data_IF_072106565947
#
_entry.id   IF_072106565947
#
_cell.length_a   1.000
_cell.length_b   1.000
_cell.length_c   1.000
_cell.angle_alpha   90.00
_cell.angle_beta   90.00
_cell.angle_gamma   90.00
#
_symmetry.space_group_name_H-M   'P 1'
#
loop_
_entity.id
_entity.type
_entity.pdbx_description
1 polymer ?
#
# COMPACT_ATOMS: atom_id res chain seq x y z
N UNK A 1 -6.97 -64.54 -30.41
CA UNK A 1 -7.76 -63.58 -29.54
C UNK A 1 -8.84 -63.81 -28.67
N UNK A 2 -9.15 -65.38 -29.11
CA UNK A 2 -10.11 -66.32 -28.25
C UNK A 2 -9.79 -66.00 -27.09
N UNK A 3 -8.86 -66.74 -26.61
CA UNK A 3 -8.46 -67.79 -25.46
C UNK A 3 -8.28 -66.41 -24.44
N UNK A 4 -7.81 -65.09 -24.93
CA UNK A 4 -7.66 -63.87 -23.53
C UNK A 4 -9.42 -63.29 -23.08
N UNK A 5 -10.14 -63.68 -24.41
CA UNK A 5 -11.57 -63.43 -23.79
C UNK A 5 -12.10 -64.38 -23.14
N UNK A 6 -12.00 -65.33 -22.99
CA UNK A 6 -12.83 -66.42 -21.87
C UNK A 6 -11.97 -66.57 -20.51
N UNK A 7 -10.42 -66.27 -20.39
CA UNK A 7 -9.83 -66.35 -19.40
C UNK A 7 -10.62 -64.78 -18.68
N UNK A 8 -10.93 -63.52 -18.90
CA UNK A 8 -11.26 -62.36 -18.42
C UNK A 8 -12.57 -63.03 -18.66
N UNK A 9 -13.82 -63.37 -18.75
CA UNK A 9 -15.06 -64.02 -18.69
C UNK A 9 -15.18 -64.68 -17.10
N UNK A 10 -13.68 -65.57 -17.66
CA UNK A 10 -14.19 -66.84 -16.33
C UNK A 10 -13.50 -66.13 -14.66
N UNK A 11 -12.31 -65.23 -14.52
CA UNK A 11 -12.26 -64.33 -13.66
C UNK A 11 -13.13 -63.52 -13.10
N UNK A 12 -14.15 -62.88 -13.79
CA UNK A 12 -15.38 -62.14 -13.84
C UNK A 12 -16.42 -62.79 -13.03
N UNK A 13 -16.81 -64.13 -13.95
CA UNK A 13 -17.19 -65.15 -12.75
C UNK A 13 -16.46 -65.40 -11.94
N UNK A 14 -15.62 -65.89 -11.50
CA UNK A 14 -15.04 -66.48 -10.04
C UNK A 14 -15.14 -65.28 -8.78
N UNK A 15 -15.12 -64.24 -9.86
CA UNK A 15 -14.33 -63.00 -8.61
C UNK A 15 -16.84 -62.61 -8.09
N UNK A 16 -17.36 -62.97 -9.19
CA UNK A 16 -18.76 -62.63 -8.77
C UNK A 16 -19.80 -63.97 -7.88
N UNK A 17 -18.96 -64.80 -7.95
CA UNK A 17 -19.25 -66.20 -7.27
C UNK A 17 -18.84 -66.03 -5.96
N UNK A 18 -17.69 -65.95 -5.73
CA UNK A 18 -16.94 -65.34 -4.25
C UNK A 18 -17.66 -64.31 -3.59
N UNK A 19 -18.01 -63.41 -4.12
CA UNK A 19 -18.77 -61.93 -3.27
C UNK A 19 -19.72 -62.67 -2.26
N UNK A 20 -20.45 -63.15 -3.00
CA UNK A 20 -21.88 -63.86 -1.64
C UNK A 20 -21.46 -64.70 -0.54
N UNK A 21 -20.19 -64.89 -1.10
CA UNK A 21 -19.45 -65.95 0.66
C UNK A 21 -18.79 -65.04 1.32
N UNK A 22 -18.48 -63.75 1.12
CA UNK A 22 -17.62 -63.13 2.08
C UNK A 22 -18.15 -62.62 3.05
N UNK A 23 -18.02 -63.16 4.43
CA UNK A 23 -18.69 -62.48 5.35
C UNK A 23 -19.22 -61.36 5.77
N UNK A 24 -20.17 -60.97 5.95
CA UNK A 24 -21.00 -59.24 5.74
C UNK A 24 -20.35 -58.42 6.95
N UNK A 25 -19.45 -57.59 6.64
CA UNK A 25 -18.62 -56.54 7.68
C UNK A 25 -19.63 -56.16 8.93
N UNK A 26 -20.76 -57.11 9.33
CA UNK A 26 -21.55 -56.70 10.61
C UNK A 26 -21.59 -58.18 10.98
N UNK A 27 -21.26 -58.78 10.13
CA UNK A 27 -21.02 -60.58 11.01
C UNK A 27 -19.62 -60.92 11.48
N UNK A 28 -18.76 -60.11 11.36
CA UNK A 28 -17.08 -60.13 11.91
C UNK A 28 -16.82 -59.53 13.26
N UNK A 29 -16.70 -60.56 13.96
CA UNK A 29 -16.39 -61.20 15.48
C UNK A 29 -15.56 -59.17 16.01
N UNK A 30 -16.24 -58.47 16.51
CA UNK A 30 -16.10 -57.36 16.92
C UNK A 30 -15.37 -57.43 18.25
N UNK A 31 -13.85 -57.62 18.32
CA UNK A 31 -13.13 -57.46 19.10
C UNK A 31 -13.15 -56.12 19.87
N UNK A 32 -13.95 -55.81 21.15
CA UNK A 32 -14.17 -54.79 21.58
C UNK A 32 -12.91 -54.56 22.69
N UNK A 33 -11.97 -54.00 22.45
CA UNK A 33 -10.90 -53.86 23.34
C UNK A 33 -11.19 -52.35 24.36
N UNK A 34 -11.43 -53.13 24.83
CA UNK A 34 -11.41 -51.87 26.69
C UNK A 34 -10.10 -51.45 26.74
N UNK A 35 -9.84 -50.44 27.07
CA UNK A 35 -8.56 -49.67 27.36
C UNK A 35 -8.74 -48.76 28.47
N UNK A 36 -8.42 -48.94 29.66
CA UNK A 36 -8.14 -48.34 30.53
C UNK A 36 -7.79 -46.89 30.87
N UNK A 37 -8.52 -45.71 30.19
CA UNK A 37 -7.57 -44.83 30.45
C UNK A 37 -7.58 -44.14 31.76
N UNK A 38 -5.99 -43.94 32.02
CA UNK A 38 -6.16 -43.62 33.18
C UNK A 38 -6.44 -42.02 33.64
N UNK A 39 -7.71 -41.76 33.65
CA UNK A 39 -7.85 -40.12 33.97
C UNK A 39 -7.52 -39.14 35.20
N UNK A 40 -6.84 -38.93 34.98
CA UNK A 40 -6.38 -38.00 36.59
C UNK A 40 -7.07 -37.70 36.81
N UNK A 41 -7.66 -37.90 38.43
CA UNK A 41 -8.61 -36.94 39.14
C UNK A 41 -8.64 -35.74 38.64
N UNK A 42 -10.25 -35.51 38.59
CA UNK A 42 -11.31 -34.08 38.10
C UNK A 42 -10.01 -33.27 38.69
N UNK A 43 -10.05 -33.26 40.18
CA UNK A 43 -9.85 -32.51 41.12
C UNK A 43 -7.88 -32.00 41.09
N UNK A 44 -6.73 -32.89 40.71
CA UNK A 44 -5.80 -32.85 40.17
C UNK A 44 -6.00 -32.04 39.16
N UNK A 45 -6.45 -32.45 38.10
CA UNK A 45 -6.83 -31.35 36.75
C UNK A 45 -7.08 -29.79 36.68
N UNK A 46 -8.06 -29.85 38.30
CA UNK A 46 -8.84 -28.32 38.18
C UNK A 46 -7.56 -27.78 39.07
N UNK A 47 -7.24 -28.59 40.08
CA UNK A 47 -5.89 -27.48 40.84
C UNK A 47 -4.85 -27.01 39.91
N UNK A 48 -4.33 -27.79 38.93
CA UNK A 48 -3.19 -27.70 38.35
C UNK A 48 -3.87 -26.52 37.05
N UNK A 49 -5.07 -26.43 36.50
CA UNK A 49 -5.53 -25.46 36.02
C UNK A 49 -5.65 -24.17 36.91
N UNK A 50 -5.79 -24.01 38.02
CA UNK A 50 -6.14 -23.08 39.09
C UNK A 50 -5.12 -22.25 39.84
N UNK A 51 -3.56 -22.93 39.18
CA UNK A 51 -2.15 -22.63 39.44
C UNK A 51 -1.99 -22.11 37.97
N UNK A 52 -2.29 -22.40 36.66
CA UNK A 52 -1.95 -21.64 35.77
C UNK A 52 -2.71 -20.16 35.43
N UNK A 53 -1.64 -19.05 35.87
CA UNK A 53 -2.24 -17.93 35.75
C UNK A 53 -2.36 -17.64 34.39
N UNK A 54 -4.03 -17.41 34.08
CA UNK A 54 -3.86 -16.98 32.47
C UNK A 54 -3.47 -16.04 31.85
N UNK A 55 -2.53 -15.76 31.28
CA UNK A 55 -1.97 -13.92 30.29
C UNK A 55 -3.45 -13.93 29.42
N UNK A 56 -4.36 -12.96 29.84
CA UNK A 56 -5.05 -12.54 28.13
C UNK A 56 -4.23 -11.46 27.42
N UNK A 57 -4.07 -11.49 26.15
CA UNK A 57 -3.48 -10.62 25.22
C UNK A 57 -4.75 -9.64 24.34
N UNK A 58 -4.67 -8.82 24.08
CA UNK A 58 -5.52 -7.51 23.69
C UNK A 58 -5.23 -6.95 22.88
N UNK A 59 -4.97 -6.19 21.75
CA UNK A 59 -4.70 -5.42 20.90
C UNK A 59 -5.97 -4.11 20.63
N UNK A 60 -5.35 -3.15 20.44
CA UNK A 60 -6.41 -2.24 20.49
C UNK A 60 -5.49 -0.83 19.43
N UNK A 61 -6.64 0.13 19.24
CA UNK A 61 -5.60 1.42 18.09
C UNK A 61 -5.55 2.51 18.97
N UNK A 62 -4.73 3.27 19.49
CA UNK A 62 -4.57 4.86 20.06
C UNK A 62 -6.09 5.52 19.32
N UNK A 63 -6.50 6.05 20.01
CA UNK A 63 -7.56 7.31 19.45
C UNK A 63 -7.21 8.90 19.77
N UNK A 64 -7.53 9.94 18.84
CA UNK A 64 -7.82 10.77 19.40
C UNK A 64 -8.10 11.23 20.81
N UNK A 65 -7.20 12.06 21.49
CA UNK A 65 -7.57 12.05 23.09
C UNK A 65 -7.64 10.73 24.00
N UNK A 66 -7.02 9.72 23.52
CA UNK A 66 -6.89 9.01 24.44
C UNK A 66 -5.96 9.53 25.70
N UNK A 67 -6.10 8.69 26.68
CA UNK A 67 -5.17 8.36 27.99
C UNK A 67 -4.46 7.40 28.32
N UNK A 68 -3.27 7.79 29.56
CA UNK A 68 -3.39 6.02 29.94
C UNK A 68 -4.22 5.06 30.40
N UNK A 69 -5.25 5.69 31.01
CA UNK A 69 -6.22 4.95 31.34
C UNK A 69 -7.36 4.47 30.91
N UNK A 70 -8.01 5.43 29.53
CA UNK A 70 -8.73 5.05 28.76
C UNK A 70 -8.37 3.95 27.84
N UNK A 71 -6.89 3.93 27.50
CA UNK A 71 -6.28 2.95 26.70
C UNK A 71 -6.80 1.58 27.25
N UNK A 72 -5.62 1.82 28.75
CA UNK A 72 -5.61 0.39 29.68
C UNK A 72 -7.01 -0.32 29.60
N UNK A 73 -8.20 0.40 29.71
CA UNK A 73 -9.30 0.31 29.91
C UNK A 73 -9.41 -0.65 29.07
N UNK A 74 -9.80 -0.33 27.51
CA UNK A 74 -9.86 -0.88 26.91
C UNK A 74 -9.14 -2.12 26.02
N UNK A 75 -8.08 -2.05 26.79
CA UNK A 75 -6.82 -3.26 26.51
C UNK A 75 -7.63 -4.41 27.58
N UNK A 76 -8.13 -3.95 28.69
CA UNK A 76 -8.84 -5.16 29.98
C UNK A 76 -7.75 -4.85 30.74
N UNK A 77 -6.87 -3.93 31.04
CA UNK A 77 -5.66 -3.59 31.94
C UNK A 77 -6.77 -2.69 33.00
N UNK A 78 -6.43 -2.90 34.12
CA UNK A 78 -7.11 -2.63 35.69
C UNK A 78 -5.65 -2.27 36.36
N UNK A 79 -4.56 -1.68 36.08
CA UNK A 79 -3.40 -2.04 36.65
C UNK A 79 -2.87 0.18 37.04
N UNK A 80 -3.07 -0.03 37.86
CA UNK A 80 -3.04 2.31 38.42
C UNK A 80 -1.18 2.31 38.23
N UNK A 81 -0.37 1.62 38.55
CA UNK A 81 0.84 1.39 38.73
C UNK A 81 1.37 1.40 37.26
N UNK A 82 0.98 1.13 36.30
CA UNK A 82 1.23 0.54 34.91
C UNK A 82 0.66 2.22 34.14
N UNK A 83 -0.60 2.77 34.25
CA UNK A 83 -1.11 3.99 34.15
C UNK A 83 -0.09 5.21 34.48
N UNK A 84 0.35 5.19 35.50
CA UNK A 84 0.72 6.14 36.16
C UNK A 84 2.41 6.23 35.63
N UNK A 85 2.98 5.06 35.24
CA UNK A 85 3.99 4.84 35.10
C UNK A 85 3.94 5.48 33.02
N UNK A 86 3.54 4.99 32.24
CA UNK A 86 2.99 5.66 31.07
C UNK A 86 2.85 6.78 31.02
N UNK A 87 2.77 7.77 32.23
CA UNK A 87 2.29 9.24 32.42
C UNK A 87 3.35 9.88 32.24
N UNK A 88 4.51 9.53 33.21
CA UNK A 88 5.62 9.43 33.89
C UNK A 88 6.63 9.10 33.10
N UNK A 89 7.33 8.21 32.49
CA UNK A 89 8.17 7.97 31.92
C UNK A 89 8.47 8.34 30.73
N UNK A 90 9.47 8.98 29.86
CA UNK A 90 9.55 9.40 28.81
C UNK A 90 9.64 8.71 27.90
N UNK A 91 9.91 7.44 27.37
CA UNK A 91 10.03 6.55 26.73
C UNK A 91 8.75 5.78 26.63
N UNK A 92 7.53 5.60 27.25
CA UNK A 92 6.92 5.09 27.72
C UNK A 92 5.42 5.74 27.51
N UNK A 93 5.70 7.27 27.71
CA UNK A 93 4.56 8.43 26.63
C UNK A 93 4.31 8.22 25.38
N UNK A 94 5.30 8.11 24.85
CA UNK A 94 5.26 7.77 23.47
C UNK A 94 4.01 7.07 22.84
N UNK A 95 3.71 6.03 23.39
CA UNK A 95 2.43 5.35 23.47
C UNK A 95 1.31 6.14 22.86
N UNK A 96 0.71 7.54 23.46
CA UNK A 96 0.06 8.54 23.56
C UNK A 96 0.61 9.38 22.86
N UNK A 97 1.57 9.82 22.90
CA UNK A 97 1.59 11.13 22.52
C UNK A 97 1.99 11.11 20.63
N UNK A 98 2.06 12.29 19.74
CA UNK A 98 2.05 12.49 18.10
C UNK A 98 0.91 11.88 17.48
N UNK A 99 0.63 11.26 16.50
CA UNK A 99 -0.46 10.53 16.07
C UNK A 99 -1.15 9.60 16.53
N UNK A 100 -2.40 9.61 16.35
CA UNK A 100 -2.75 8.59 16.72
C UNK A 100 -3.19 7.24 15.74
N UNK A 101 -3.33 6.14 16.16
CA UNK A 101 -3.30 5.30 15.01
C UNK A 101 -1.96 3.84 15.17
N UNK A 102 -1.65 4.33 16.40
CA UNK A 102 -0.88 3.01 16.68
C UNK A 102 -1.31 1.93 17.40
N UNK A 103 -0.75 0.53 17.00
CA UNK A 103 -1.35 -0.52 17.34
C UNK A 103 -0.74 -0.85 18.54
N UNK A 104 -1.43 -1.28 19.44
CA UNK A 104 -1.35 -1.69 20.75
C UNK A 104 -1.41 -2.61 21.46
N UNK A 105 -0.85 -3.57 21.90
CA UNK A 105 -1.63 -4.97 22.50
C UNK A 105 -0.66 -4.82 24.16
N UNK A 106 -1.62 -5.35 24.75
CA UNK A 106 -1.58 -5.22 26.17
C UNK A 106 -1.51 -7.19 26.70
N UNK A 107 -0.50 -7.60 27.30
CA UNK A 107 -0.91 -8.98 28.03
C UNK A 107 -1.09 -8.77 29.15
N UNK A 108 -2.71 -9.04 29.94
CA UNK A 108 -2.51 -8.88 31.34
C UNK A 108 -2.79 -10.27 32.17
N UNK A 109 -2.83 -10.24 33.53
CA UNK A 109 -3.73 -11.17 34.13
C UNK A 109 -4.82 -11.63 34.18
N UNK A 110 -5.56 -12.64 34.44
CA UNK A 110 -6.92 -12.31 35.05
C UNK A 110 -7.42 -11.47 35.52
N UNK A 111 -7.21 -10.83 36.85
CA UNK A 111 -7.14 -9.82 37.37
C UNK A 111 -6.74 -8.46 37.02
N UNK A 112 -6.13 -8.72 35.66
CA UNK A 112 -6.28 -6.94 34.75
C UNK A 112 -4.74 -6.75 35.36
N UNK A 113 -4.34 -7.18 35.94
CA UNK A 113 -2.63 -6.68 36.36
C UNK A 113 -2.06 -6.71 34.84
N UNK A 114 -1.08 -5.76 34.68
CA UNK A 114 -0.53 -5.59 33.15
C UNK A 114 0.73 -6.55 33.34
N UNK A 115 0.71 -7.48 32.84
CA UNK A 115 2.53 -7.98 32.58
C UNK A 115 3.44 -7.14 31.57
N UNK A 116 2.79 -6.98 29.69
CA UNK A 116 3.33 -6.44 29.30
C UNK A 116 2.89 -5.59 28.16
N UNK A 117 3.21 -4.59 27.67
CA UNK A 117 2.60 -3.78 27.09
C UNK A 117 3.60 -3.11 25.63
N UNK A 118 2.99 -3.61 24.13
CA UNK A 118 3.73 -3.03 22.85
C UNK A 118 2.82 -2.02 22.35
N UNK A 119 3.92 -1.40 21.92
CA UNK A 119 2.99 -0.56 20.82
C UNK A 119 4.13 -0.63 19.86
N UNK A 120 3.11 -0.70 18.45
CA UNK A 120 3.70 -0.35 17.49
C UNK A 120 3.65 1.01 16.27
N UNK A 121 4.26 1.20 15.59
CA UNK A 121 4.25 2.20 14.96
C UNK A 121 4.72 3.07 14.23
N UNK A 122 4.67 3.74 13.07
CA UNK A 122 5.61 3.72 11.76
C UNK A 122 6.88 4.16 12.43
N UNK A 123 8.00 3.34 11.77
CA UNK A 123 9.47 4.41 12.28
C UNK A 123 9.58 5.80 11.35
N UNK A 124 10.85 6.28 12.39
CA UNK A 124 11.44 7.62 11.24
C UNK A 124 10.88 7.69 10.00
N UNK A 125 11.12 8.86 9.31
CA UNK A 125 10.19 9.06 7.46
C UNK A 125 11.21 8.14 6.56
N UNK A 126 12.73 7.98 6.64
CA UNK A 126 13.67 7.37 5.72
C UNK A 126 12.98 5.48 5.62
N UNK A 127 12.88 5.23 6.98
CA UNK A 127 12.32 3.81 7.13
C UNK A 127 10.87 3.66 7.49
N UNK A 128 10.14 4.02 7.52
CA UNK A 128 8.82 4.09 7.48
C UNK A 128 8.02 2.85 6.82
N UNK A 129 8.87 2.85 5.74
CA UNK A 129 8.30 1.78 4.66
C UNK A 129 8.63 0.21 4.69
N UNK A 130 9.75 0.30 5.59
CA UNK A 130 10.25 -1.32 5.96
C UNK A 130 11.04 -1.40 7.54
N UNK A 131 10.68 -0.65 7.56
CA UNK A 131 10.69 -0.57 9.97
C UNK A 131 9.63 -0.36 10.67
N UNK A 132 9.15 -0.20 11.35
CA UNK A 132 8.12 -0.14 12.34
C UNK A 132 9.25 0.71 14.03
N UNK A 133 8.77 1.10 15.21
CA UNK A 133 9.08 1.40 16.24
C UNK A 133 8.14 0.40 16.92
N UNK A 134 9.15 -0.40 17.68
CA UNK A 134 8.58 -1.49 18.91
C UNK A 134 9.16 -0.56 19.94
N UNK A 135 7.37 -0.34 20.74
CA UNK A 135 7.85 0.31 21.98
C UNK A 135 7.26 -0.66 22.94
N UNK A 136 8.04 -1.17 24.22
CA UNK A 136 7.54 -2.50 24.96
C UNK A 136 7.98 -1.55 26.20
N UNK A 137 6.42 -1.89 27.24
CA UNK A 137 6.83 -1.45 29.07
C UNK A 137 6.29 -2.69 29.11
N UNK A 138 7.09 -3.29 30.25
CA UNK A 138 7.56 -4.45 31.06
C UNK A 138 7.32 -4.53 32.51
N UNK A 139 7.15 -4.86 33.21
CA UNK A 139 7.75 -5.66 34.91
C UNK A 139 8.88 -5.32 34.58
N UNK A 140 9.76 -4.84 35.74
CA UNK A 140 11.21 -5.37 36.36
C UNK A 140 11.19 -5.10 37.59
N UNK A 141 10.95 -6.21 37.98
CA UNK A 141 11.25 -6.36 39.64
C UNK A 141 9.97 -5.61 40.15
N UNK A 142 9.95 -5.30 41.25
CA UNK A 142 8.55 -4.08 41.47
C UNK A 142 8.27 -3.19 40.71
N UNK A 143 9.36 -2.91 40.15
CA UNK A 143 8.80 -1.65 38.86
C UNK A 143 8.53 -1.47 37.71
N UNK A 144 8.84 -0.65 36.97
CA UNK A 144 8.44 -1.03 35.12
C UNK A 144 9.43 -0.38 34.71
N UNK A 145 9.53 -1.11 33.07
CA UNK A 145 11.16 -0.54 32.32
C UNK A 145 10.10 -0.26 30.79
N UNK A 146 10.19 0.57 30.26
CA UNK A 146 10.46 0.79 28.48
C UNK A 146 11.31 1.02 28.37
N UNK A 147 11.14 0.13 27.02
CA UNK A 147 11.99 0.44 25.70
C UNK A 147 11.86 0.99 24.66
N UNK A 148 12.58 1.16 23.32
CA UNK A 148 12.02 1.63 22.18
C UNK A 148 13.12 0.64 20.92
N UNK A 149 12.46 -0.02 20.43
CA UNK A 149 13.77 -0.05 18.87
C UNK A 149 13.00 -0.45 17.76
N UNK A 150 13.71 -0.61 16.34
CA UNK A 150 13.27 -0.11 15.62
C UNK A 150 13.61 -1.97 14.80
N UNK A 151 12.43 -2.21 14.18
CA UNK A 151 12.44 -3.41 13.81
C UNK A 151 11.78 -3.37 12.15
N UNK A 152 12.45 -4.55 11.71
CA UNK A 152 11.53 -5.03 10.13
C UNK A 152 10.19 -4.90 9.96
N UNK A 153 9.54 -4.40 9.22
CA UNK A 153 8.40 -4.61 8.95
C UNK A 153 8.41 -5.98 7.98
N UNK A 154 7.48 -6.68 7.93
CA UNK A 154 7.52 -8.44 7.45
C UNK A 154 6.15 -8.14 5.94
N UNK A 155 6.75 -8.24 4.72
CA UNK A 155 6.08 -8.68 3.49
C UNK A 155 5.37 -9.57 2.91
N UNK A 156 4.27 -9.74 3.08
CA UNK A 156 3.69 -11.13 2.27
C UNK A 156 3.05 -11.05 0.72
N UNK A 157 3.27 -11.22 -0.06
CA UNK A 157 2.94 -10.90 -1.32
C UNK A 157 1.32 -11.38 -1.31
N UNK A 158 0.46 -10.85 -1.97
CA UNK A 158 -1.01 -11.04 -2.69
C UNK A 158 -0.90 -10.59 -3.77
N UNK A 159 -2.34 -11.02 -4.20
CA UNK A 159 -2.65 -10.93 -5.65
C UNK A 159 -4.16 -10.74 -5.78
N UNK A 160 -4.69 -10.11 -6.73
CA UNK A 160 -5.71 -9.59 -6.84
C UNK A 160 -6.27 -9.46 -8.24
N UNK A 161 -7.45 -9.14 -8.57
CA UNK A 161 -7.91 -8.45 -9.83
C UNK A 161 -9.16 -7.81 -9.60
N UNK A 162 -9.79 -7.41 -10.82
CA UNK A 162 -10.72 -6.91 -10.48
C UNK A 162 -11.97 -6.19 -12.27
N UNK A 163 -12.93 -6.50 -12.44
CA UNK A 163 -12.94 -5.20 -13.97
C UNK A 163 -13.94 -4.20 -13.27
N UNK A 164 -13.79 -3.23 -14.38
CA UNK A 164 -13.92 -1.48 -13.79
C UNK A 164 -15.82 -1.64 -14.18
N UNK A 165 -16.51 -1.31 -13.34
CA UNK A 165 -18.02 -1.12 -13.50
C UNK A 165 -18.26 0.48 -13.50
N UNK A 166 -17.58 1.17 -12.38
CA UNK A 166 -17.90 2.43 -12.54
C UNK A 166 -16.55 3.16 -12.40
N UNK A 167 -15.60 2.69 -11.49
CA UNK A 167 -14.15 3.42 -11.22
C UNK A 167 -12.98 2.22 -10.71
N UNK A 168 -11.92 2.99 -10.77
CA UNK A 168 -10.78 2.08 -10.27
C UNK A 168 -10.66 1.67 -8.47
N UNK A 169 -11.42 2.84 -8.24
CA UNK A 169 -11.66 2.45 -6.40
C UNK A 169 -12.90 1.44 -5.94
N UNK A 170 -13.98 1.73 -6.84
CA UNK A 170 -14.81 1.12 -6.87
C UNK A 170 -14.75 -0.38 -6.58
N UNK A 171 -14.04 -0.94 -8.36
CA UNK A 171 -13.72 -1.96 -8.50
C UNK A 171 -12.53 -2.62 -7.34
N UNK A 172 -11.57 -2.29 -6.80
CA UNK A 172 -10.83 -2.72 -5.84
C UNK A 172 -11.21 -2.56 -4.77
N UNK A 173 -12.57 -1.72 -4.04
CA UNK A 173 -12.74 -2.24 -2.95
C UNK A 173 -13.77 -3.38 -2.95
N UNK A 174 -14.23 -3.45 -4.18
CA UNK A 174 -15.09 -4.90 -4.42
C UNK A 174 -14.22 -6.04 -4.36
N UNK A 175 -12.83 -5.97 -4.74
CA UNK A 175 -11.94 -6.85 -5.03
C UNK A 175 -10.85 -7.47 -3.55
N UNK A 176 -11.82 -5.93 -2.45
CA UNK A 176 -10.89 -6.28 -1.04
C UNK A 176 -9.27 -5.88 -0.88
N UNK A 177 -9.26 -4.93 -1.63
CA UNK A 177 -8.16 -4.17 -2.05
C UNK A 177 -8.02 -2.66 -1.54
N UNK A 178 -7.15 -2.45 -0.78
CA UNK A 178 -6.75 -1.17 -0.26
C UNK A 178 -6.78 -0.13 -1.06
N UNK A 179 -7.33 0.99 -0.73
CA UNK A 179 -7.30 2.29 -1.53
C UNK A 179 -6.12 2.52 -2.06
N UNK A 180 -5.46 2.76 -1.25
CA UNK A 180 -3.06 2.42 -1.02
C UNK A 180 -2.84 1.76 -2.22
N UNK A 181 -3.33 0.78 -2.40
CA UNK A 181 -2.70 -0.27 -4.16
C UNK A 181 -3.30 0.39 -5.50
N UNK A 182 -4.76 0.58 -5.01
CA UNK A 182 -5.37 1.46 -6.05
C UNK A 182 -4.77 2.88 -6.35
N UNK A 183 -4.22 3.87 -5.75
CA UNK A 183 -3.81 5.01 -6.05
C UNK A 183 -1.94 4.84 -6.48
N UNK A 184 -1.70 3.61 -6.10
CA UNK A 184 -0.48 3.01 -6.84
C UNK A 184 -0.61 2.62 -8.05
N UNK A 185 -1.23 1.97 -8.81
CA UNK A 185 -1.64 1.47 -9.66
C UNK A 185 -2.46 2.39 -10.75
N UNK A 186 -3.23 3.71 -10.42
CA UNK A 186 -3.33 5.07 -10.87
C UNK A 186 -2.13 5.51 -11.57
N UNK A 187 -1.54 5.56 -10.35
CA UNK A 187 0.28 6.29 -10.73
C UNK A 187 1.51 5.42 -11.48
N UNK A 188 1.40 4.03 -11.91
CA UNK A 188 1.91 3.45 -12.16
C UNK A 188 1.61 3.65 -13.92
N UNK A 189 0.46 3.89 -14.48
CA UNK A 189 -0.21 3.88 -15.34
C UNK A 189 -0.86 5.15 -16.31
N UNK A 190 -0.52 6.00 -15.09
CA UNK A 190 -1.26 7.39 -15.15
C UNK A 190 -0.31 7.87 -16.93
N UNK A 191 1.06 7.57 -17.44
CA UNK A 191 1.40 7.93 -18.65
C UNK A 191 0.73 7.42 -20.03
N UNK A 192 0.02 6.23 -19.67
CA UNK A 192 -0.38 5.30 -20.08
C UNK A 192 -1.89 5.42 -20.42
N UNK A 193 -2.47 5.63 -19.52
CA UNK A 193 -4.07 5.99 -19.30
C UNK A 193 -4.60 7.03 -18.95
N UNK A 194 -5.13 7.71 -19.31
CA UNK A 194 -6.30 9.00 -18.32
C UNK A 194 -7.49 8.33 -17.77
N UNK A 195 -7.25 7.99 -16.34
CA UNK A 195 -8.15 7.35 -15.70
C UNK A 195 -9.72 8.35 -15.58
N UNK A 196 -9.55 9.50 -15.61
CA UNK A 196 -11.06 9.93 -16.08
C UNK A 196 -11.12 10.11 -17.20
N UNK A 197 -11.03 9.87 -18.14
CA UNK A 197 -11.08 10.34 -19.09
C UNK A 197 -11.51 8.74 -20.01
N UNK A 198 -10.49 8.24 -20.14
CA UNK A 198 -10.33 7.11 -20.67
C UNK A 198 -10.59 5.76 -20.46
N UNK A 199 -11.01 5.83 -18.69
CA UNK A 199 -11.51 4.29 -18.13
C UNK A 199 -13.11 3.87 -18.60
N UNK A 200 -13.16 2.84 -18.82
CA UNK A 200 -14.36 2.33 -19.41
C UNK A 200 -14.89 1.20 -18.58
N UNK A 201 -16.39 0.55 -18.70
CA UNK A 201 -16.70 -0.13 -18.09
C UNK A 201 -16.70 -1.21 -19.02
N UNK A 202 -15.76 -2.67 -18.11
CA UNK A 202 -15.09 -3.91 -19.10
C UNK A 202 -13.77 -3.52 -18.84
N UNK A 203 -13.32 -2.84 -18.56
CA UNK A 203 -11.50 -2.42 -18.25
C UNK A 203 -11.23 -3.51 -16.98
N UNK A 204 -10.29 -4.08 -16.95
CA UNK A 204 -9.79 -5.02 -15.91
C UNK A 204 -8.70 -5.05 -15.47
N UNK A 205 -8.30 -5.02 -14.38
CA UNK A 205 -6.64 -5.01 -13.91
C UNK A 205 -6.82 -6.19 -12.70
N UNK A 206 -5.23 -6.54 -12.94
CA UNK A 206 -4.81 -7.62 -11.91
C UNK A 206 -3.23 -6.60 -11.10
N UNK A 207 -3.54 -7.63 -10.27
CA UNK A 207 -2.01 -6.55 -9.62
C UNK A 207 -1.57 -7.61 -8.16
N UNK A 208 -0.17 -7.53 -8.22
CA UNK A 208 0.73 -8.08 -7.58
C UNK A 208 1.37 -7.23 -6.19
N UNK A 209 0.87 -7.03 -5.31
CA UNK A 209 1.31 -6.21 -3.85
C UNK A 209 1.58 -6.78 -2.85
N UNK A 210 2.43 -6.66 -2.15
CA UNK A 210 2.65 -6.17 -0.49
C UNK A 210 1.50 -5.58 0.41
N UNK A 211 0.85 -6.87 1.58
CA UNK A 211 0.96 -6.35 2.76
C UNK A 211 1.39 -6.53 4.04
N UNK A 212 1.91 -5.77 5.21
CA UNK A 212 2.72 -5.42 5.66
C UNK A 212 2.34 -6.06 7.17
N UNK A 213 3.13 -6.72 8.14
CA UNK A 213 2.59 -6.69 9.50
C UNK A 213 4.42 -6.55 10.19
N UNK A 214 4.32 -6.22 11.44
CA UNK A 214 4.76 -5.92 12.40
C UNK A 214 4.41 -7.00 13.37
N UNK A 215 5.16 -7.68 13.85
CA UNK A 215 5.29 -8.69 14.69
C UNK A 215 4.26 -9.33 14.43
N UNK A 216 3.99 -10.08 13.18
CA UNK A 216 2.95 -11.05 12.74
C UNK A 216 1.49 -10.25 12.80
N UNK A 217 1.70 -9.40 13.59
CA UNK A 217 0.21 -8.18 12.97
C UNK A 217 -0.18 -7.70 12.07
N UNK A 218 -1.48 -7.32 11.31
CA UNK A 218 -1.30 -6.57 10.37
C UNK A 218 -1.11 -5.32 10.99
N UNK A 219 -0.53 -4.29 10.32
CA UNK A 219 -0.36 -2.77 10.54
C UNK A 219 -1.65 -2.02 10.07
N UNK A 220 -1.49 -0.61 10.96
CA UNK A 220 -2.66 -0.11 10.57
C UNK A 220 -3.03 1.23 9.92
N UNK A 221 -1.34 1.65 9.93
CA UNK A 221 -1.01 2.89 8.94
C UNK A 221 -0.60 2.37 7.50
N UNK A 222 -0.85 3.29 7.00
CA UNK A 222 -0.80 2.88 5.40
C UNK A 222 -1.83 2.01 4.60
N UNK A 223 -2.91 1.78 5.42
CA UNK A 223 -3.82 0.55 5.08
C UNK A 223 -3.23 -0.85 5.07
N UNK A 224 -2.88 -1.16 6.08
CA UNK A 224 -1.87 -2.32 5.92
C UNK A 224 -0.99 -2.82 4.43
N UNK A 225 -0.64 -2.13 3.70
CA UNK A 225 -0.50 -2.08 2.23
C UNK A 225 1.42 -1.66 2.44
N UNK A 226 2.35 -2.18 1.24
CA UNK A 226 3.23 -1.97 0.71
C UNK A 226 3.31 -1.42 -0.45
N UNK A 227 4.20 -2.17 -1.15
CA UNK A 227 4.12 -1.53 -2.48
C UNK A 227 3.67 -3.08 -3.70
N UNK A 228 3.01 -2.16 -4.69
CA UNK A 228 2.71 -2.57 -5.96
C UNK A 228 4.08 -3.45 -6.46
N UNK A 229 4.10 -5.05 -6.70
CA UNK A 229 5.03 -5.93 -7.21
C UNK A 229 4.81 -5.52 -8.48
N UNK A 230 4.01 -5.96 -9.02
CA UNK A 230 3.79 -5.86 -10.53
C UNK A 230 1.87 -5.57 -10.73
N UNK A 231 1.94 -4.91 -12.39
CA UNK A 231 0.35 -4.56 -12.52
C UNK A 231 -0.18 -5.09 -13.51
N UNK A 232 -1.14 -5.14 -14.01
CA UNK A 232 -1.54 -5.14 -15.46
C UNK A 232 -3.05 -4.53 -15.59
N UNK A 233 -3.23 -3.71 -16.57
CA UNK A 233 -4.44 -2.85 -16.57
C UNK A 233 -4.70 -2.98 -18.00
N UNK A 234 -6.08 -3.54 -18.75
CA UNK A 234 -6.34 -3.59 -19.94
C UNK A 234 -8.00 -2.79 -19.93
N UNK A 235 -6.93 -1.75 -21.12
CA UNK A 235 -8.16 -0.07 -21.16
C UNK A 235 -8.33 -0.22 -22.78
N UNK A 236 -9.63 -0.49 -23.16
CA UNK A 236 -10.44 -0.53 -24.36
C UNK A 236 -9.32 -1.32 -25.15
N UNK A 237 -9.05 -2.53 -24.65
CA UNK A 237 -8.81 -3.86 -24.82
C UNK A 237 -7.07 -3.87 -25.26
N UNK A 238 -6.36 -2.54 -24.52
CA UNK A 238 -5.25 -2.52 -24.95
C UNK A 238 -4.49 -3.16 -23.88
N UNK A 239 -3.53 -3.72 -23.51
CA UNK A 239 -2.53 -4.50 -22.57
C UNK A 239 -2.11 -3.34 -21.96
N UNK A 240 -1.46 -3.06 -20.63
CA UNK A 240 -0.64 -2.11 -20.34
C UNK A 240 -0.35 -2.69 -18.56
N UNK A 241 1.53 -3.11 -18.63
CA UNK A 241 2.03 -4.10 -17.78
C UNK A 241 3.31 -3.42 -17.27
N UNK A 242 3.39 -3.34 -15.89
CA UNK A 242 4.69 -2.74 -14.95
C UNK A 242 4.88 -3.85 -14.04
N UNK A 243 5.92 -3.75 -13.61
CA UNK A 243 7.14 -4.40 -12.60
C UNK A 243 7.92 -3.47 -11.96
N UNK A 244 7.79 -3.95 -10.31
CA UNK A 244 8.69 -3.26 -9.52
C UNK A 244 9.88 -3.41 -9.78
N UNK A 245 11.46 -2.97 -10.07
CA UNK A 245 12.47 -3.64 -10.42
C UNK A 245 13.43 -2.55 -10.02
N UNK A 246 14.25 -2.99 -8.42
CA UNK A 246 15.32 -2.73 -7.95
C UNK A 246 16.73 -3.25 -8.45
N UNK A 247 17.57 -1.75 -8.86
CA UNK A 247 18.85 -2.02 -9.37
C UNK A 247 19.83 -2.41 -8.69
N UNK A 248 21.31 -3.11 -8.58
CA UNK A 248 22.11 -3.48 -8.06
C UNK A 248 22.69 -1.65 -7.35
N UNK A 249 21.91 -0.98 -7.74
CA UNK A 249 22.55 0.65 -7.27
C UNK A 249 21.64 0.91 -6.40
N UNK A 250 20.75 0.34 -5.62
CA UNK A 250 19.38 0.55 -4.70
C UNK A 250 18.25 1.07 -5.29
N UNK A 251 18.86 1.85 -6.60
CA UNK A 251 17.58 2.76 -7.20
C UNK A 251 16.86 1.15 -7.60
N UNK A 252 15.09 1.67 -7.23
CA UNK A 252 14.13 0.82 -7.67
C UNK A 252 13.15 1.61 -8.63
N UNK A 253 11.95 1.32 -9.62
CA UNK A 253 11.15 1.83 -10.40
C UNK A 253 10.78 0.90 -10.95
N UNK A 254 9.22 1.35 -11.47
CA UNK A 254 8.38 0.37 -12.40
C UNK A 254 8.66 0.49 -13.81
N UNK A 255 8.87 -0.45 -13.86
CA UNK A 255 9.63 -1.07 -15.40
C UNK A 255 8.11 -1.61 -16.23
N UNK A 256 8.21 -1.47 -18.01
CA UNK A 256 7.32 -2.62 -18.32
C UNK A 256 7.99 -3.74 -18.75
N UNK A 257 7.35 -4.90 -19.03
CA UNK A 257 8.36 -5.93 -19.12
C UNK A 257 9.18 -6.65 -20.18
N UNK A 258 9.02 -4.83 -21.15
CA UNK A 258 9.98 -5.19 -22.32
C UNK A 258 11.68 -4.07 -21.41
N UNK A 259 11.42 -3.91 -20.24
CA UNK A 259 12.61 -2.99 -19.95
C UNK A 259 12.67 -1.63 -20.05
N UNK A 260 11.41 -0.76 -20.74
CA UNK A 260 11.25 0.40 -20.60
C UNK A 260 10.59 1.00 -19.20
N UNK A 261 11.21 1.65 -18.67
CA UNK A 261 11.14 2.71 -17.46
C UNK A 261 9.60 2.75 -17.08
N UNK A 262 8.73 2.90 -16.74
CA UNK A 262 7.46 3.93 -16.83
C UNK A 262 7.91 5.13 -15.93
N UNK A 263 8.72 5.53 -14.94
CA UNK A 263 9.16 6.33 -14.39
C UNK A 263 9.67 7.37 -15.81
N UNK A 264 8.57 8.60 -16.18
CA UNK A 264 9.24 9.44 -17.46
C UNK A 264 9.95 10.30 -17.09
N UNK A 265 10.62 11.41 -17.38
CA UNK A 265 11.56 12.31 -17.16
C UNK A 265 10.71 13.45 -16.03
N UNK A 266 9.79 13.53 -16.59
CA UNK A 266 8.23 13.97 -15.96
C UNK A 266 7.08 13.59 -15.58
N UNK A 267 6.77 14.07 -14.41
CA UNK A 267 5.18 13.43 -13.85
C UNK A 267 4.00 13.96 -14.88
N UNK A 268 2.85 13.18 -15.22
CA UNK A 268 1.90 14.21 -15.89
C UNK A 268 1.14 14.84 -15.09
N UNK A 269 1.43 15.19 -14.02
CA UNK A 269 0.81 16.20 -12.99
C UNK A 269 1.32 16.30 -11.73
N UNK A 270 1.61 17.51 -11.46
CA UNK A 270 2.07 18.09 -10.06
C UNK A 270 1.06 18.02 -8.76
N UNK A 271 0.25 17.24 -8.77
CA UNK A 271 -1.04 17.32 -8.34
C UNK A 271 -1.61 15.42 -8.04
N UNK A 272 -1.88 15.26 -6.92
CA UNK A 272 -2.12 13.50 -6.85
C UNK A 272 -3.96 13.33 -7.78
N UNK A 273 -4.52 13.24 -7.84
CA UNK A 273 -5.84 13.23 -8.41
C UNK A 273 -6.55 14.71 -8.21
N UNK A 274 -5.96 15.40 -9.58
CA UNK A 274 -6.56 16.86 -9.94
C UNK A 274 -7.44 16.71 -11.16
N UNK A 275 -8.26 17.87 -11.52
CA UNK A 275 -9.35 18.04 -12.62
C UNK A 275 -8.59 19.59 -13.07
N UNK A 276 -7.58 19.05 -14.47
CA UNK A 276 -7.43 20.45 -15.26
C UNK A 276 -8.88 21.53 -15.66
N UNK A 277 -8.62 22.55 -15.27
CA UNK A 277 -9.56 23.57 -15.14
C UNK A 277 -9.07 24.20 -16.67
N UNK A 278 -8.31 24.96 -16.81
CA UNK A 278 -8.40 25.42 -17.89
C UNK A 278 -6.50 24.83 -18.55
N UNK A 279 -6.86 24.79 -19.82
CA UNK A 279 -5.55 23.69 -20.68
C UNK A 279 -4.50 25.00 -20.95
N UNK A 280 -3.24 25.02 -21.68
CA UNK A 280 -2.42 25.75 -23.14
C UNK A 280 -3.25 25.93 -23.85
N UNK A 281 -3.80 27.32 -23.26
CA UNK A 281 -4.29 27.79 -25.09
C UNK A 281 -4.42 28.95 -24.80
N UNK A 282 -5.11 29.87 -26.17
CA UNK A 282 -5.31 31.17 -26.27
C UNK A 282 -6.98 31.23 -25.30
N UNK A 283 -6.85 32.27 -24.52
CA UNK A 283 -8.48 32.18 -23.79
C UNK A 283 -8.67 33.79 -23.71
N UNK A 284 -10.28 34.16 -23.22
CA UNK A 284 -10.23 35.15 -22.25
C UNK A 284 -9.61 35.19 -21.08
N UNK A 285 -9.26 36.59 -20.58
CA UNK A 285 -8.19 36.66 -19.14
C UNK A 285 -9.28 36.60 -18.10
N UNK A 286 -9.68 36.09 -17.15
CA UNK A 286 -11.11 36.11 -15.85
C UNK A 286 -10.88 37.71 -15.92
N UNK A 287 -9.48 38.15 -15.06
CA UNK A 287 -9.55 38.76 -14.61
C UNK A 287 -9.38 40.37 -15.40
N UNK A 288 -8.30 40.32 -16.49
CA UNK A 288 -8.14 41.44 -17.47
C UNK A 288 -9.51 41.60 -18.80
N UNK A 289 -9.97 40.52 -18.68
CA UNK A 289 -11.54 40.44 -20.06
C UNK A 289 -10.30 41.15 -21.34
N UNK A 290 -9.57 40.11 -21.82
CA UNK A 290 -9.21 40.17 -23.23
C UNK A 290 -8.32 38.87 -23.05
N UNK A 291 -8.36 38.68 -24.78
CA UNK A 291 -7.79 37.50 -25.23
C UNK A 291 -6.12 37.53 -24.73
N UNK A 292 -5.59 36.60 -24.18
CA UNK A 292 -4.68 36.54 -23.70
C UNK A 292 -4.19 34.59 -23.81
N UNK A 293 -2.91 34.14 -23.99
CA UNK A 293 -2.00 33.32 -23.86
C UNK A 293 -2.05 32.96 -22.69
N UNK A 294 -2.73 32.09 -22.23
CA UNK A 294 -2.69 30.85 -21.05
C UNK A 294 -1.61 29.82 -21.11
N UNK A 295 -0.04 30.41 -20.57
CA UNK A 295 1.46 29.91 -20.54
C UNK A 295 0.93 28.37 -19.78
N UNK A 296 0.03 28.04 -19.07
CA UNK A 296 0.47 27.23 -18.25
C UNK A 296 -0.70 26.09 -18.34
N UNK A 297 -1.01 25.41 -17.12
CA UNK A 297 -1.89 24.63 -16.64
C UNK A 297 -2.54 24.84 -15.18
N UNK A 298 -3.98 25.10 -15.04
CA UNK A 298 -4.42 25.31 -13.94
C UNK A 298 -5.50 24.56 -13.52
N UNK A 299 -4.69 23.49 -12.48
CA UNK A 299 -5.34 22.60 -11.35
C UNK A 299 -6.33 22.74 -10.55
N UNK A 300 -7.76 22.52 -10.65
CA UNK A 300 -8.21 22.89 -9.18
C UNK A 300 -7.92 21.59 -7.86
N UNK A 301 -7.79 22.45 -7.17
CA UNK A 301 -7.67 21.59 -5.73
C UNK A 301 -7.80 22.37 -4.42
N UNK A 302 -8.32 21.71 -3.51
CA UNK A 302 -8.52 22.37 -2.24
C UNK A 302 -7.12 23.22 -1.84
N UNK A 303 -7.54 24.25 -1.18
CA UNK A 303 -6.19 24.86 -0.65
C UNK A 303 -5.46 23.82 0.89
N UNK A 304 -4.31 23.44 0.44
CA UNK A 304 -3.64 23.04 1.44
C UNK A 304 -2.86 21.85 0.49
N UNK A 305 -3.59 21.15 -0.39
CA UNK A 305 -3.12 19.90 -1.42
C UNK A 305 -1.95 19.89 -1.43
N UNK A 306 -1.27 18.73 -1.23
CA UNK A 306 0.32 18.88 -1.54
C UNK A 306 0.76 19.11 -2.86
N UNK A 307 1.83 19.47 -3.42
CA UNK A 307 2.02 20.03 -4.78
C UNK A 307 3.47 19.16 -4.92
N UNK A 308 3.69 18.50 -5.87
CA UNK A 308 4.95 17.28 -6.00
C UNK A 308 5.55 18.30 -7.01
N UNK A 309 6.63 18.00 -6.90
CA UNK A 309 7.68 17.89 -8.08
C UNK A 309 7.68 17.21 -9.33
N UNK A 310 7.71 17.96 -10.48
CA UNK A 310 6.96 16.83 -11.73
C UNK A 310 8.53 16.21 -12.06
N UNK A 311 9.40 16.53 -11.84
CA UNK A 311 10.94 15.96 -12.14
C UNK A 311 12.41 16.12 -11.35
N UNK A 312 13.15 15.48 -11.57
CA UNK A 312 14.41 16.16 -11.04
C UNK A 312 14.64 17.01 -11.49
N UNK A 313 15.41 17.95 -9.98
CA UNK A 313 15.92 19.26 -10.43
C UNK A 313 16.87 19.98 -9.07
N UNK A 314 16.76 21.27 -9.19
CA UNK A 314 17.38 22.35 -8.29
C UNK A 314 16.06 23.21 -8.37
N UNK A 315 15.69 23.83 -7.04
CA UNK A 315 15.42 25.16 -6.67
C UNK A 315 16.01 25.78 -7.40
N UNK A 316 15.35 27.01 -8.13
CA UNK A 316 16.22 27.93 -9.19
C UNK A 316 15.19 29.51 -8.49
N UNK A 317 13.90 29.62 -8.17
CA UNK A 317 13.29 30.26 -7.03
C UNK A 317 12.14 29.45 -6.07
N UNK A 318 12.22 30.18 -4.91
CA UNK A 318 10.94 29.52 -4.14
C UNK A 318 10.78 31.25 -3.51
N UNK A 319 9.37 31.76 -3.59
CA UNK A 319 9.31 33.34 -2.56
C UNK A 319 8.44 33.27 -3.34
N UNK A 320 8.08 35.08 -3.38
CA UNK A 320 6.95 35.42 -3.80
C UNK A 320 6.72 36.61 -5.10
N UNK A 321 6.07 35.97 -5.81
CA UNK A 321 6.25 37.49 -7.68
C UNK A 321 5.33 37.87 -7.66
N UNK A 322 4.81 39.08 -8.14
CA UNK A 322 3.57 39.82 -8.54
C UNK A 322 2.82 38.80 -10.06
N UNK A 323 1.49 38.46 -9.54
CA UNK A 323 1.02 38.07 -10.60
C UNK A 323 0.58 36.37 -9.85
N UNK A 324 1.53 35.97 -9.63
CA UNK A 324 1.97 34.06 -9.50
C UNK A 324 1.52 33.78 -7.82
N UNK A 325 1.76 35.26 -7.14
CA UNK A 325 1.99 34.83 -5.53
C UNK A 325 2.82 34.00 -5.21
N UNK A 326 2.59 33.24 -4.50
CA UNK A 326 3.95 32.43 -3.40
C UNK A 326 3.91 31.58 -4.79
N UNK A 327 5.38 31.47 -5.51
CA UNK A 327 5.96 30.40 -6.65
C UNK A 327 6.84 29.59 -6.23
N UNK A 328 7.39 28.45 -6.68
CA UNK A 328 8.67 27.48 -6.59
C UNK A 328 8.99 27.32 -8.56
N UNK A 329 10.01 27.97 -8.72
CA UNK A 329 10.84 27.42 -10.07
C UNK A 329 11.80 26.12 -9.60
N UNK A 330 11.60 25.41 -10.89
CA UNK A 330 12.79 24.20 -10.61
C UNK A 330 13.21 23.85 -11.68
N UNK A 331 14.76 24.19 -11.80
CA UNK A 331 15.48 23.93 -13.16
C UNK A 331 16.05 22.58 -13.37
N UNK A 332 15.41 22.06 -14.04
CA UNK A 332 15.90 20.47 -14.66
C UNK A 332 17.48 20.52 -15.70
N UNK A 333 17.42 19.31 -15.91
CA UNK A 333 18.61 19.11 -16.82
C UNK A 333 17.70 19.37 -18.37
N UNK A 334 18.57 19.55 -19.79
CA UNK A 334 18.35 20.38 -20.76
C UNK A 334 17.74 20.91 -20.84
N UNK A 335 18.28 22.29 -20.35
CA UNK A 335 17.27 23.61 -20.29
C UNK A 335 15.56 23.49 -20.11
N UNK A 336 15.50 22.85 -19.17
CA UNK A 336 14.03 23.15 -18.67
C UNK A 336 14.13 23.09 -17.29
N UNK A 337 12.80 23.86 -17.52
CA UNK A 337 12.01 24.73 -16.21
C UNK A 337 10.77 24.40 -15.73
N UNK A 338 10.06 23.90 -14.79
CA UNK A 338 8.89 24.40 -14.31
C UNK A 338 8.50 25.36 -13.40
N UNK A 339 7.34 25.59 -13.14
CA UNK A 339 6.79 26.65 -12.60
C UNK A 339 5.52 26.28 -11.76
N UNK A 340 5.67 26.58 -10.22
CA UNK A 340 4.46 26.25 -9.61
C UNK A 340 3.83 27.35 -8.57
N UNK A 341 2.68 28.28 -9.85
CA UNK A 341 2.34 29.39 -8.37
C UNK A 341 0.96 29.17 -7.86
N UNK A 342 0.43 30.49 -7.34
CA UNK A 342 -0.55 30.14 -6.28
C UNK A 342 -0.46 29.56 -5.00
N UNK A 343 0.89 28.95 -4.50
CA UNK A 343 0.97 28.34 -3.43
C UNK A 343 0.70 29.22 -1.90
N UNK A 344 -0.16 28.39 -1.33
CA UNK A 344 -0.39 29.03 0.35
C UNK A 344 0.33 28.63 1.05
N UNK A 345 1.94 27.69 0.55
CA UNK A 345 2.78 27.43 1.40
C UNK A 345 4.12 27.09 0.20
N UNK A 346 5.32 27.00 0.83
CA UNK A 346 6.50 26.92 0.16
C UNK A 346 7.43 25.88 1.43
N UNK A 347 7.37 24.47 0.66
CA UNK A 347 7.99 23.59 1.87
C UNK A 347 9.84 23.25 1.63
N UNK A 348 9.95 24.50 0.35
CA UNK A 348 11.60 24.20 -0.32
C UNK A 348 12.08 25.35 -0.30
N UNK A 349 13.75 25.54 -0.56
CA UNK A 349 14.16 26.73 -0.54
C UNK A 349 15.55 26.61 -1.80
N UNK A 350 15.30 27.92 -2.02
CA UNK A 350 16.33 28.47 -3.36
C UNK A 350 17.68 27.47 -3.22
N UNK A 351 18.10 26.62 -4.32
CA UNK A 351 19.42 25.60 -4.60
C UNK A 351 19.18 24.19 -3.87
N UNK A 352 18.22 24.00 -3.28
CA UNK A 352 17.81 23.10 -2.85
C UNK A 352 17.76 21.68 -4.16
N UNK A 353 18.49 20.56 -3.72
CA UNK A 353 18.00 19.53 -5.09
C UNK A 353 16.40 19.06 -4.52
N UNK A 354 15.96 18.64 -5.35
CA UNK A 354 14.84 17.88 -5.00
C UNK A 354 14.40 17.45 -6.01
N UNK A 355 13.77 15.83 -6.22
CA UNK A 355 13.41 14.49 -6.57
C UNK A 355 11.90 14.69 -7.28
N UNK A 356 11.96 14.19 -8.50
CA UNK A 356 10.74 13.96 -9.28
C UNK A 356 9.81 13.33 -7.95
N UNK A 357 8.14 14.00 -7.35
CA UNK A 357 7.32 13.11 -6.85
C UNK A 357 7.72 14.22 -5.18
N UNK A 358 8.46 14.37 -4.96
CA UNK A 358 9.16 15.42 -3.60
C UNK A 358 8.27 16.49 -3.56
N UNK A 359 7.24 16.41 -2.54
CA UNK A 359 6.80 17.94 -2.33
C UNK A 359 7.54 19.10 -2.00
N UNK A 360 6.69 19.98 -2.57
CA UNK A 360 7.13 21.42 -2.67
C UNK A 360 6.45 22.41 -2.11
N UNK A 361 5.33 22.25 -1.93
CA UNK A 361 4.70 23.26 -1.28
C UNK A 361 3.11 22.85 -1.30
N UNK A 362 2.27 23.57 -1.18
CA UNK A 362 0.85 23.39 -1.04
C UNK A 362 0.13 24.39 -2.04
N UNK A 363 -1.44 23.67 -2.54
CA UNK A 363 -1.90 24.70 -3.27
C UNK A 363 -2.24 25.42 -2.43
N UNK A 364 -2.86 26.96 -3.25
CA UNK A 364 -3.49 28.16 -2.19
C UNK A 364 -4.27 28.92 -3.41
N UNK A 365 -4.07 30.31 -2.99
CA UNK A 365 -5.30 31.26 -4.04
C UNK A 365 -4.03 32.65 -3.96
N UNK A 366 -3.15 32.61 -3.96
CA UNK A 366 -1.97 33.95 -3.61
C UNK A 366 -1.66 34.41 -4.81
N UNK A 367 -1.31 36.20 -4.72
CA UNK A 367 -1.90 36.63 -6.18
C UNK A 367 -2.70 36.66 -6.86
N UNK A 368 -2.75 36.57 -8.14
CA UNK A 368 -3.62 36.61 -9.33
C UNK A 368 -4.41 35.20 -9.44
N UNK A 369 -5.06 35.09 -8.57
CA UNK A 369 -6.14 33.63 -8.29
C UNK A 369 -7.54 33.81 -7.95
N UNK A 370 -8.54 33.57 -8.79
CA UNK A 370 -9.67 33.94 -8.32
C UNK A 370 -9.95 33.00 -7.80
N UNK A 371 -9.95 31.61 -6.84
CA UNK A 371 -10.21 30.53 -6.60
C UNK A 371 -8.72 30.09 -6.36
N UNK A 372 -8.83 28.86 -5.46
CA UNK A 372 -7.97 27.50 -4.94
C UNK A 372 -7.86 27.02 -6.42
N UNK A 373 -6.30 27.24 -7.16
CA UNK A 373 -5.86 26.19 -7.84
C UNK A 373 -4.47 26.15 -7.66
N UNK A 374 -3.77 25.15 -8.68
CA UNK A 374 -2.23 25.16 -8.84
C UNK A 374 -2.06 25.90 -10.36
N UNK A 375 -1.84 27.02 -10.41
CA UNK A 375 -1.10 27.29 -12.08
C UNK A 375 0.19 26.54 -12.21
N UNK A 376 0.61 25.61 -13.29
CA UNK A 376 1.82 25.24 -13.34
C UNK A 376 2.13 25.21 -15.10
N UNK A 377 3.09 25.82 -15.18
CA UNK A 377 3.52 25.88 -16.28
C UNK A 377 5.46 25.14 -16.81
N UNK A 378 5.15 24.50 -17.68
CA UNK A 378 6.37 23.87 -18.61
C UNK A 378 7.38 24.69 -19.45
N UNK A 379 8.86 24.83 -19.31
CA UNK A 379 9.82 26.02 -19.92
C UNK A 379 10.76 25.09 -20.81
N UNK A 380 10.63 25.00 -21.76
CA UNK A 380 12.12 24.12 -22.91
C UNK A 380 12.22 25.86 -23.29
N UNK A 381 14.07 25.97 -22.95
CA UNK A 381 14.86 26.82 -23.54
C UNK A 381 13.68 28.01 -22.68
N UNK A 382 13.84 28.50 -22.24
CA UNK A 382 12.84 29.49 -21.98
C UNK A 382 11.46 29.98 -22.24
N UNK A 383 11.12 28.88 -23.46
CA UNK A 383 9.93 29.03 -23.86
C UNK A 383 8.85 28.13 -23.42
N UNK A 384 7.78 28.74 -23.35
CA UNK A 384 6.57 28.12 -22.65
C UNK A 384 6.43 26.89 -23.79
N UNK A 385 5.73 25.73 -22.85
CA UNK A 385 5.42 24.52 -23.82
C UNK A 385 3.81 24.01 -22.83
N UNK A 386 3.36 22.90 -23.33
CA UNK A 386 2.18 22.55 -23.23
C UNK A 386 2.77 21.42 -22.06
N UNK A 387 2.37 21.51 -20.75
CA UNK A 387 2.78 20.69 -19.45
C UNK A 387 2.38 19.39 -20.12
N UNK A 388 0.72 18.68 -20.95
CA UNK A 388 0.70 17.56 -21.13
C UNK A 388 1.16 16.73 -22.07
N UNK A 389 1.54 17.86 -23.31
CA UNK A 389 2.15 17.28 -24.44
C UNK A 389 3.59 16.40 -23.80
N UNK A 390 5.05 17.67 -23.10
CA UNK A 390 5.64 17.18 -22.99
C UNK A 390 5.83 15.48 -22.06
N UNK A 391 4.77 16.19 -20.91
CA UNK A 391 4.86 14.52 -19.76
C UNK A 391 4.95 13.50 -20.88
N UNK A 392 3.80 13.30 -21.99
CA UNK A 392 3.41 12.60 -22.95
C UNK A 392 4.96 12.10 -23.98
N UNK A 393 5.48 12.95 -23.89
CA UNK A 393 7.14 12.97 -25.28
C UNK A 393 8.16 12.82 -24.36
N UNK A 394 8.16 12.76 -22.62
CA UNK A 394 9.14 12.76 -22.10
C UNK A 394 9.92 11.12 -22.06
N UNK A 395 11.45 11.06 -22.70
CA UNK A 395 11.70 9.99 -22.59
C UNK A 395 11.40 8.84 -21.50
N UNK A 396 11.24 7.52 -21.49
CA UNK A 396 11.07 6.25 -20.81
C UNK A 396 12.76 6.20 -20.18
N UNK A 397 13.22 6.12 -19.27
CA UNK A 397 14.52 5.68 -19.09
C UNK A 397 14.77 4.38 -19.25
N UNK A 398 15.41 3.83 -20.00
CA UNK A 398 15.53 2.41 -20.26
C UNK A 398 16.57 1.55 -19.43
N UNK A 399 16.33 0.52 -18.66
CA UNK A 399 17.09 0.20 -17.91
C UNK A 399 18.30 -0.16 -18.96
N UNK A 400 19.35 -0.38 -17.89
CA UNK A 400 20.53 -1.03 -18.06
C UNK A 400 20.97 -2.04 -18.31
N UNK A 401 21.74 -2.54 -19.74
CA UNK A 401 22.06 -3.40 -20.07
C UNK A 401 22.39 -4.59 -19.03
N UNK A 402 23.53 -3.88 -17.78
CA UNK A 402 23.68 -5.15 -17.11
C UNK A 402 22.83 -5.40 -15.79
N UNK A 403 21.63 -4.84 -16.06
CA UNK A 403 20.78 -5.66 -15.35
C UNK A 403 19.71 -6.22 -16.15
N UNK A 404 19.97 -6.29 -17.04
CA UNK A 404 18.64 -7.19 -17.94
C UNK A 404 18.53 -8.55 -17.26
N UNK A 405 19.32 -9.27 -17.17
CA UNK A 405 19.79 -10.53 -16.52
C UNK A 405 18.52 -11.05 -15.58
N UNK A 406 18.85 -9.79 -14.61
CA UNK A 406 18.12 -9.87 -13.39
C UNK A 406 16.43 -9.52 -13.52
N UNK A 407 16.23 -8.61 -14.54
CA UNK A 407 14.82 -7.68 -14.53
C UNK A 407 14.29 -9.06 -15.27
N UNK A 408 14.95 -9.87 -16.13
CA UNK A 408 13.92 -10.80 -17.28
C UNK A 408 13.87 -11.72 -16.32
N UNK A 409 14.78 -12.49 -15.10
CA UNK A 409 14.14 -13.12 -14.07
C UNK A 409 13.03 -12.85 -13.05
N UNK A 410 13.00 -11.40 -12.69
CA UNK A 410 11.64 -11.59 -12.08
C UNK A 410 10.86 -10.83 -12.86
N UNK A 411 10.71 -10.44 -14.36
CA UNK A 411 9.44 -10.34 -14.93
C UNK A 411 8.86 -11.96 -15.07
N UNK A 412 9.63 -12.86 -15.16
CA UNK A 412 9.09 -14.11 -15.48
C UNK A 412 8.07 -14.59 -14.73
N UNK A 413 8.74 -14.28 -13.11
CA UNK A 413 8.10 -14.52 -11.77
C UNK A 413 6.36 -13.74 -11.90
N UNK A 414 6.91 -12.61 -11.89
CA UNK A 414 5.85 -11.19 -11.99
C UNK A 414 4.56 -11.92 -12.85
N UNK A 415 5.21 -12.48 -14.08
CA UNK A 415 3.96 -12.59 -15.02
C UNK A 415 3.49 -14.01 -14.49
N UNK A 416 3.66 -15.07 -14.01
CA UNK A 416 3.36 -15.91 -13.33
C UNK A 416 2.43 -15.53 -12.45
N UNK A 417 2.73 -14.83 -11.64
CA UNK A 417 1.79 -14.11 -10.60
C UNK A 417 0.17 -12.98 -10.99
N UNK A 418 0.79 -12.53 -12.20
CA UNK A 418 -0.27 -11.88 -12.55
C UNK A 418 -1.17 -12.86 -13.93
N UNK A 419 -0.65 -14.04 -14.22
CA UNK A 419 -1.42 -14.88 -14.48
C UNK A 419 -2.81 -15.63 -13.53
N UNK A 420 -1.88 -15.61 -12.27
CA UNK A 420 -3.13 -16.28 -10.90
C UNK A 420 -3.53 -15.15 -10.41
N UNK A 421 -3.27 -14.30 -10.53
CA UNK A 421 -4.58 -12.47 -10.32
C UNK A 421 -5.55 -13.00 -10.89
N UNK A 422 -5.36 -13.25 -13.03
CA UNK A 422 -6.01 -12.72 -13.90
C UNK A 422 -7.25 -14.14 -14.07
N UNK A 423 -7.01 -15.61 -13.19
CA UNK A 423 -7.71 -16.30 -13.02
C UNK A 423 -8.64 -16.42 -11.96
N UNK A 424 -8.54 -15.43 -11.06
CA UNK A 424 -9.34 -15.12 -9.82
C UNK A 424 -10.50 -14.29 -11.00
N UNK A 425 -10.56 -13.50 -11.29
CA UNK A 425 -11.44 -12.71 -12.19
C UNK A 425 -12.04 -13.30 -13.01
N UNK A 426 -11.51 -14.37 -14.05
CA UNK A 426 -12.78 -15.18 -14.57
C UNK A 426 -13.35 -16.37 -14.28
N UNK A 427 -12.94 -16.54 -12.93
CA UNK A 427 -13.81 -17.71 -11.95
C UNK A 427 -14.74 -17.26 -11.09
N UNK A 428 -14.93 -15.66 -10.84
CA UNK A 428 -15.70 -14.71 -10.27
C UNK A 428 -17.16 -14.66 -11.40
N UNK A 429 -16.75 -14.52 -12.70
CA UNK A 429 -17.25 -13.81 -13.46
C UNK A 429 -18.45 -15.32 -14.25
N UNK A 430 -18.24 -16.52 -14.43
CA UNK A 430 -18.36 -17.93 -14.47
C UNK A 430 -19.37 -18.01 -13.60
N UNK A 431 -19.73 -17.28 -11.98
CA UNK A 431 -20.28 -17.90 -11.64
C UNK A 431 -21.60 -16.43 -11.50
N UNK A 432 -21.46 -15.83 -11.96
CA UNK A 432 -22.93 -14.63 -12.16
C UNK A 432 -23.93 -15.03 -13.55
#
# INVERSE_FOLDING_TARGET
MAGVAVGLVGFAAAAFGIAPLAPDAAELPRRVVSEAIDVLPLEAQLEALADHSLALSRSQVTRVGDTADSLLQRLGVADVDASAFLRRDATARRVLEGRPGKLVSATARGDGTLLELVARFPAERDQARTHFTRLTVQRDGDGWRAFAEIAPLEAQVRVGSGTIRSSLFAATEEAGIADAIAIQVAEIFSTDIDFHRELRRGDTFSVVYETLTADGEPIVWNQGTGRVLAAEFVNGGRVHQALWYQGRDGRGGYYAFDGQSKRRTFLASPLEFSRVTSGFAMRMHPILQRLRAHKGVDYAAPTGTPVRVVGDGVVDFAGRQNGYGNVVIVRHSNHRTTLYAHLSRIDVRRGERVAQGQHLGAVGATGWATGPHLHFEFHVNGVHQDPMRIAKSSEAVTLAASERAGFEQQAQVARVKLDVARSITTAALDRD
#
